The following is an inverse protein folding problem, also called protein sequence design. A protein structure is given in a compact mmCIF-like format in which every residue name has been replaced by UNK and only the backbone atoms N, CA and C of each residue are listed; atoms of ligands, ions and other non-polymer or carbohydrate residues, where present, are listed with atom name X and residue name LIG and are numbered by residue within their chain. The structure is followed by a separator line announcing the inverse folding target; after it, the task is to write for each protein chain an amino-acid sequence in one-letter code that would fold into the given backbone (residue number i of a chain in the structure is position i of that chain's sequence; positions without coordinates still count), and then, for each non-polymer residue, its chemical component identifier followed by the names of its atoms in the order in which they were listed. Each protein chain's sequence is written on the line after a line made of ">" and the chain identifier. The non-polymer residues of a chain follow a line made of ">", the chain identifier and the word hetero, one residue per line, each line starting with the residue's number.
data_IF_238054059494
#
_entry.id   IF_238054059494
#
_cell.length_a   1.000
_cell.length_b   1.000
_cell.length_c   1.000
_cell.angle_alpha   90.00
_cell.angle_beta   90.00
_cell.angle_gamma   90.00
#
_symmetry.space_group_name_H-M   'P 1'
#
loop_
_entity.id
_entity.type
_entity.pdbx_description
1 polymer ?
#
# COMPACT_ATOMS: atom_id res chain seq x y z
N UNK A 1 14.16 6.58 19.33
CA UNK A 1 12.94 6.08 19.02
C UNK A 1 13.25 4.99 18.41
N UNK A 2 12.71 3.72 18.28
CA UNK A 2 13.40 2.60 17.82
C UNK A 2 12.54 2.51 16.52
N UNK A 3 11.21 2.95 16.39
CA UNK A 3 10.35 3.03 14.75
C UNK A 3 10.80 3.92 14.10
N UNK A 4 11.93 4.88 14.64
CA UNK A 4 12.49 5.80 13.42
C UNK A 4 13.68 4.99 12.68
N UNK A 5 14.32 4.23 12.81
CA UNK A 5 15.01 2.88 12.33
C UNK A 5 14.67 1.95 11.33
N UNK A 6 13.36 2.06 11.59
CA UNK A 6 12.90 0.95 10.62
C UNK A 6 12.65 1.69 9.59
N UNK A 7 12.69 3.06 9.00
CA UNK A 7 12.26 4.03 8.10
C UNK A 7 13.60 3.78 7.34
N UNK A 8 14.91 3.05 7.41
CA UNK A 8 15.83 2.80 6.86
C UNK A 8 16.11 1.21 6.42
N UNK A 9 15.06 0.28 6.23
CA UNK A 9 14.60 -0.64 5.54
C UNK A 9 13.17 -0.93 5.03
N UNK A 10 12.80 -1.83 4.05
CA UNK A 10 11.98 -2.64 3.65
C UNK A 10 11.01 -2.12 4.52
N UNK A 11 9.74 -1.73 4.44
CA UNK A 11 8.39 -1.46 5.02
C UNK A 11 7.47 -2.56 4.49
N UNK A 12 7.05 -3.44 4.83
CA UNK A 12 5.81 -4.41 3.99
C UNK A 12 4.09 -3.88 4.90
N UNK A 13 3.61 -3.99 4.04
CA UNK A 13 1.89 -4.22 4.70
C UNK A 13 1.40 -5.17 4.70
N UNK A 14 0.82 -6.02 5.62
CA UNK A 14 -0.11 -7.39 5.89
C UNK A 14 -1.51 -6.81 5.55
N UNK A 15 -1.90 -7.71 4.47
CA UNK A 15 -3.49 -7.09 4.83
C UNK A 15 -4.22 -8.00 4.62
N UNK A 16 -5.31 -8.44 5.64
CA UNK A 16 -6.50 -9.38 5.71
C UNK A 16 -7.11 -9.29 5.02
N UNK A 17 -8.40 -9.92 4.19
CA UNK A 17 -9.03 -9.53 3.45
C UNK A 17 -10.24 -10.49 4.12
N UNK A 18 -11.42 -10.11 5.12
CA UNK A 18 -11.95 -10.44 5.45
C UNK A 18 -13.69 -9.99 4.86
N UNK A 19 -13.67 -9.34 4.18
CA UNK A 19 -14.52 -8.67 3.24
C UNK A 19 -14.32 -7.97 2.30
N UNK A 20 -14.86 -8.46 0.64
CA UNK A 20 -14.54 -7.87 -0.03
C UNK A 20 -15.87 -7.69 -1.20
N UNK A 21 -16.14 -6.94 -1.92
CA UNK A 21 -17.08 -6.75 -2.86
C UNK A 21 -16.89 -7.33 -4.23
N UNK A 22 -18.21 -7.57 -5.04
CA UNK A 22 -18.36 -8.42 -6.25
C UNK A 22 -17.51 -7.71 -7.32
N UNK A 23 -17.40 -6.60 -7.36
CA UNK A 23 -16.75 -6.03 -8.58
C UNK A 23 -16.11 -4.79 -7.89
N UNK A 24 -14.80 -4.29 -8.33
CA UNK A 24 -13.90 -3.08 -7.33
C UNK A 24 -13.65 -3.03 -6.46
N UNK A 25 -12.65 -2.53 -5.43
CA UNK A 25 -12.21 -2.66 -4.83
C UNK A 25 -10.80 -3.49 -4.68
N UNK A 26 -10.06 -3.48 -5.84
CA UNK A 26 -8.69 -4.29 -6.28
C UNK A 26 -7.83 -3.55 -5.78
N UNK A 27 -6.95 -3.81 -5.77
CA UNK A 27 -5.35 -3.83 -5.09
C UNK A 27 -4.68 -3.60 -6.49
N UNK A 28 -4.58 -1.56 -6.84
CA UNK A 28 -3.44 -1.88 -7.65
C UNK A 28 -2.10 -1.33 -7.18
N UNK A 29 -1.20 -1.94 -7.81
CA UNK A 29 0.41 -1.62 -7.32
C UNK A 29 0.53 -0.97 -9.20
N UNK A 30 1.68 -0.06 -8.87
CA UNK A 30 2.29 0.28 -9.87
C UNK A 30 3.71 0.21 -9.43
N UNK A 31 4.74 -0.38 -10.55
CA UNK A 31 6.02 -0.73 -10.39
C UNK A 31 6.83 0.57 -10.16
N UNK A 32 6.62 1.66 -9.49
CA UNK A 32 7.47 3.00 -9.23
C UNK A 32 7.56 2.85 -7.96
N UNK A 33 8.93 3.00 -7.17
CA UNK A 33 8.78 3.76 -6.03
C UNK A 33 9.32 4.85 -5.72
N UNK A 34 8.79 5.75 -5.23
CA UNK A 34 9.16 7.15 -5.00
C UNK A 34 10.27 7.48 -4.47
N UNK A 35 11.27 8.30 -5.04
CA UNK A 35 12.22 8.97 -4.45
C UNK A 35 11.86 9.90 -3.42
N UNK A 36 12.59 10.99 -2.83
CA UNK A 36 12.64 11.89 -2.39
C UNK A 36 12.03 13.13 -3.12
N UNK A 37 12.72 13.17 -4.24
CA UNK A 37 12.52 14.33 -5.14
C UNK A 37 11.07 14.40 -5.78
N UNK A 38 10.48 12.39 -5.87
CA UNK A 38 9.14 12.86 -6.36
C UNK A 38 8.16 13.18 -5.81
N UNK A 39 8.99 12.67 -4.47
CA UNK A 39 7.27 12.49 -3.70
C UNK A 39 7.32 14.50 -3.53
N UNK A 40 8.14 15.11 -2.97
CA UNK A 40 8.33 16.75 -3.27
C UNK A 40 7.53 17.68 -4.34
N UNK A 41 7.56 16.70 -5.71
CA UNK A 41 7.38 17.54 -6.49
C UNK A 41 5.77 17.15 -6.98
N UNK A 42 5.14 16.13 -5.95
CA UNK A 42 3.63 15.86 -6.12
C UNK A 42 3.23 16.47 -4.54
N UNK A 43 3.86 16.54 -3.93
CA UNK A 43 3.33 17.45 -2.53
C UNK A 43 3.00 16.53 -1.58
N UNK A 44 3.62 14.99 -1.63
CA UNK A 44 3.16 13.88 -0.53
C UNK A 44 4.34 13.66 0.17
N UNK A 45 5.03 14.91 0.56
CA UNK A 45 6.49 14.55 1.35
C UNK A 45 6.02 14.28 2.58
N UNK A 46 5.25 14.83 3.14
CA UNK A 46 4.52 14.35 4.65
C UNK A 46 3.45 13.49 4.17
N UNK A 47 2.72 13.59 3.63
CA UNK A 47 1.67 12.42 3.60
C UNK A 47 2.01 11.41 2.94
N UNK A 48 2.67 11.22 2.37
CA UNK A 48 3.33 10.18 1.38
C UNK A 48 2.15 9.73 0.17
N UNK A 49 0.77 10.20 0.29
CA UNK A 49 -0.14 9.97 -0.89
C UNK A 49 -1.30 11.32 -0.78
N UNK A 50 -2.14 11.04 -2.01
CA UNK A 50 -2.18 10.49 -2.79
C UNK A 50 -0.96 10.78 -4.54
N UNK A 51 -0.68 10.33 -4.80
CA UNK A 51 0.08 10.65 -6.58
C UNK A 51 -1.21 11.20 -7.43
N UNK A 52 -0.87 12.07 -7.87
CA UNK A 52 -1.82 12.25 -8.93
C UNK A 52 -1.55 11.66 -10.52
N UNK A 53 -2.55 11.35 -10.85
CA UNK A 53 -3.08 10.04 -12.03
C UNK A 53 -2.06 10.77 -13.15
N UNK A 54 -1.46 11.88 -13.90
CA UNK A 54 -1.22 12.27 -14.87
C UNK A 54 0.86 11.91 -14.44
N UNK A 55 1.23 11.90 -12.83
CA UNK A 55 2.71 11.07 -12.50
C UNK A 55 2.78 9.74 -12.85
N UNK A 56 1.21 9.05 -12.72
CA UNK A 56 1.53 7.65 -12.82
C UNK A 56 0.91 7.09 -13.75
N UNK A 57 0.39 8.01 -14.94
CA UNK A 57 -0.04 7.82 -16.39
C UNK A 57 0.73 6.65 -17.14
N UNK A 58 2.00 7.00 -17.17
CA UNK A 58 3.15 6.05 -17.81
C UNK A 58 3.90 4.97 -17.00
N UNK A 59 3.13 4.59 -15.69
CA UNK A 59 4.11 3.99 -14.74
C UNK A 59 3.25 2.81 -14.95
N UNK A 60 3.56 1.61 -15.23
CA UNK A 60 3.18 -0.09 -15.66
C UNK A 60 2.67 -0.02 -14.04
N UNK A 61 1.60 -0.70 -14.11
CA UNK A 61 1.09 -1.09 -12.65
C UNK A 61 -0.43 -2.53 -13.33
N UNK A 62 -0.21 -3.23 -12.34
CA UNK A 62 -1.24 -3.97 -11.92
C UNK A 62 -2.18 -4.22 -11.01
N UNK A 63 -3.33 -4.65 -11.36
CA UNK A 63 -4.73 -4.69 -10.44
C UNK A 63 -4.65 -6.44 -9.93
N UNK A 64 -4.76 -6.58 -8.90
CA UNK A 64 -4.88 -7.85 -8.40
C UNK A 64 -6.36 -7.62 -7.84
N UNK A 65 -7.30 -8.80 -8.15
CA UNK A 65 -8.49 -9.21 -7.79
C UNK A 65 -8.50 -10.18 -6.57
N UNK A 66 -8.51 -9.56 -5.36
CA UNK A 66 -8.38 -9.83 -4.16
C UNK A 66 -9.56 -11.00 -3.68
N UNK A 67 -9.88 -11.83 -2.92
CA UNK A 67 -10.98 -12.80 -2.64
C UNK A 67 -11.12 -12.35 -1.16
N UNK A 68 -12.58 -13.00 -0.62
CA UNK A 68 -12.62 -12.81 0.95
C UNK A 68 -11.55 -14.09 1.74
N UNK A 69 -10.66 -13.60 2.06
CA UNK A 69 -10.11 -14.51 3.00
C UNK A 69 -8.59 -14.53 2.71
N UNK A 70 -8.43 -13.71 1.35
CA UNK A 70 -7.08 -13.77 0.95
C UNK A 70 -6.19 -12.90 2.07
N UNK A 71 -4.35 -13.09 1.97
CA UNK A 71 -3.72 -12.40 2.80
C UNK A 71 -3.11 -12.26 1.40
N UNK A 72 -2.19 -10.63 1.38
CA UNK A 72 -1.75 -9.79 0.71
C UNK A 72 -0.34 -9.46 1.39
N UNK A 73 0.95 -9.53 1.25
CA UNK A 73 2.28 -9.34 1.70
C UNK A 73 2.91 -8.17 0.40
N UNK A 74 2.54 -6.83 0.70
CA UNK A 74 3.07 -5.45 -0.24
C UNK A 74 4.51 -5.25 0.22
N UNK A 75 5.14 -4.84 -0.82
CA UNK A 75 6.17 -3.96 -0.37
C UNK A 75 5.65 -2.50 0.02
N UNK A 76 5.52 -2.01 0.53
CA UNK A 76 4.98 -0.49 0.92
C UNK A 76 5.89 0.60 0.33
N UNK A 77 7.12 0.48 -0.03
CA UNK A 77 7.67 1.43 -0.68
C UNK A 77 7.32 1.51 -2.55
N UNK A 78 6.41 0.66 -2.99
CA UNK A 78 5.87 1.33 -4.28
C UNK A 78 4.59 1.70 -3.79
N UNK A 79 4.33 2.45 -4.95
CA UNK A 79 2.96 3.37 -5.09
C UNK A 79 1.75 2.10 -5.26
N UNK A 80 0.95 2.30 -4.46
CA UNK A 80 -0.25 1.25 -4.66
C UNK A 80 -1.56 2.09 -4.30
N UNK A 81 -2.57 1.48 -4.62
CA UNK A 81 -4.12 2.40 -4.31
C UNK A 81 -5.05 1.29 -4.52
N UNK A 82 -6.12 1.82 -4.43
CA UNK A 82 -7.49 0.63 -4.31
C UNK A 82 -8.27 1.23 -5.80
N UNK A 83 -9.09 0.59 -6.34
CA UNK A 83 -10.15 0.88 -6.98
C UNK A 83 -11.00 1.17 -6.65
N UNK A 84 -11.87 1.91 -7.31
CA UNK A 84 -13.43 2.25 -6.60
C UNK A 84 -14.29 0.57 -6.66
N UNK A 85 -14.72 0.72 -5.00
CA UNK A 85 -15.73 -0.06 -5.53
C UNK A 85 -16.85 0.24 -6.50
N UNK A 86 -17.64 -0.93 -6.82
CA UNK A 86 -19.10 -0.69 -7.79
C UNK A 86 -20.36 -1.21 -6.57
N UNK A 87 -21.22 -0.74 -6.59
CA UNK A 87 -22.30 -1.36 -6.01
C UNK A 87 -22.82 -1.32 -4.31
N UNK A 88 -23.67 -1.35 -3.93
CA UNK A 88 -24.16 -0.98 -2.74
C UNK A 88 -24.31 -2.54 -1.71
N UNK A 89 -23.93 -3.46 -1.92
CA UNK A 89 -24.02 -4.63 -1.63
C UNK A 89 -22.71 -5.12 -0.43
N UNK A 90 -21.94 -6.09 -0.70
CA UNK A 90 -21.12 -6.55 0.23
C UNK A 90 -19.69 -5.18 0.23
N UNK A 91 -19.58 -4.61 1.44
CA UNK A 91 -17.98 -3.64 1.81
C UNK A 91 -16.91 -4.46 1.58
N UNK A 92 -15.93 -3.69 1.43
CA UNK A 92 -14.18 -3.97 1.54
C UNK A 92 -13.79 -3.46 3.06
N UNK A 93 -13.57 -4.30 3.25
CA UNK A 93 -13.02 -4.78 4.59
C UNK A 93 -11.54 -5.09 4.59
N UNK A 94 -10.46 -4.90 5.26
CA UNK A 94 -9.32 -4.93 5.32
C UNK A 94 -8.38 -4.64 6.92
N UNK A 95 -8.04 -6.13 7.66
CA UNK A 95 -7.38 -5.44 8.65
C UNK A 95 -5.81 -5.63 8.27
N UNK A 96 -5.06 -4.71 7.91
CA UNK A 96 -3.68 -3.77 7.98
C UNK A 96 -2.93 -4.18 9.25
N UNK A 97 -1.71 -4.45 9.30
CA UNK A 97 -0.47 -4.05 9.83
C UNK A 97 0.47 -4.12 9.16
N UNK A 98 1.81 -3.04 9.17
CA UNK A 98 2.94 -2.59 8.91
C UNK A 98 3.52 -3.19 9.49
N UNK A 99 4.88 -3.89 9.37
CA UNK A 99 6.08 -4.13 9.76
C UNK A 99 7.32 -3.75 9.02
N UNK A 100 8.37 -4.18 9.45
CA UNK A 100 9.80 -4.08 9.00
C UNK A 100 10.80 -3.82 10.20
N UNK A 101 12.26 -4.26 10.12
CA UNK A 101 13.48 -4.20 10.86
C UNK A 101 13.72 -2.82 10.84
N UNK A 102 13.31 -2.94 12.38
CA UNK A 102 14.31 -2.07 13.02
C UNK A 102 15.85 -1.98 13.41
N UNK A 103 16.29 -3.31 13.49
CA UNK A 103 17.72 -4.07 13.22
C UNK A 103 17.87 -5.57 12.37
N UNK A 104 18.48 -6.19 12.70
CA UNK A 104 19.11 -7.46 11.92
C UNK A 104 17.55 -8.71 12.83
N UNK A 105 17.84 -8.35 13.96
CA UNK A 105 17.23 -9.35 15.39
C UNK A 105 15.83 -8.95 15.45
N UNK A 106 15.24 -7.39 15.06
CA UNK A 106 14.42 -6.85 15.89
C UNK A 106 13.17 -6.30 14.33
N UNK A 107 12.20 -7.21 14.41
CA UNK A 107 10.88 -6.74 13.81
C UNK A 107 9.89 -6.00 14.32
N UNK A 108 9.95 -4.65 13.82
CA UNK A 108 8.40 -3.72 14.72
C UNK A 108 7.30 -4.25 13.87
N UNK A 109 6.30 -3.95 14.14
CA UNK A 109 5.13 -3.46 13.77
C UNK A 109 3.66 -3.17 14.58
N UNK A 110 3.09 -2.18 13.57
CA UNK A 110 2.26 -0.90 14.06
C UNK A 110 0.86 -0.94 12.86
N UNK A 111 0.10 0.14 12.93
CA UNK A 111 -1.22 0.13 12.36
C UNK A 111 -1.47 1.64 12.45
#
# INVERSE_FOLDING_TARGET
>A
HELSAVANSAVAALNLYPSMPEEGGNLKLWSHKPTVADRISQGVETTGYPYSAAYLEAVPCREFELKTGDIALIDGGFVHGVTGQLGDGKRRLVLNCFFGFARPDLVLWWT
#
